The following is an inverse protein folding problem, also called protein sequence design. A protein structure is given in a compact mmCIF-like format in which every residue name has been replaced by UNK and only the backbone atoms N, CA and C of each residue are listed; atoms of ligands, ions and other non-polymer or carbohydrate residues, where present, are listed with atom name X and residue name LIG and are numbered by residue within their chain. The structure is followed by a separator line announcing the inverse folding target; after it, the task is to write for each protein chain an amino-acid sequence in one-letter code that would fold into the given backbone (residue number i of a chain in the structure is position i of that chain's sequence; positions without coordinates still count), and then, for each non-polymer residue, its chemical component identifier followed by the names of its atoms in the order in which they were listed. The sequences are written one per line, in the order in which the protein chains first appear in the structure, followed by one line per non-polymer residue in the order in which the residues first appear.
data_IF_018027541582
#
_entry.id   IF_018027541582
#
_cell.length_a   1.000
_cell.length_b   1.000
_cell.length_c   1.000
_cell.angle_alpha   90.00
_cell.angle_beta   90.00
_cell.angle_gamma   90.00
#
_symmetry.space_group_name_H-M   'P 1'
#
loop_
_entity.id
_entity.type
_entity.pdbx_description
1 polymer ?
#
# COMPACT_ATOMS: atom_id res chain seq x y z
N UNK A 1 14.29 8.70 1.78
CA UNK A 1 13.67 7.61 2.35
C UNK A 1 13.26 6.39 1.60
N UNK A 2 13.57 5.03 1.93
CA UNK A 2 13.01 4.43 0.80
C UNK A 2 12.05 3.77 1.27
N UNK A 3 11.19 3.05 0.29
CA UNK A 3 10.23 2.23 0.65
C UNK A 3 10.10 1.14 2.30
N UNK A 4 11.41 1.02 2.09
CA UNK A 4 11.67 0.27 3.16
C UNK A 4 12.24 0.47 4.62
N UNK A 5 12.71 1.92 4.30
CA UNK A 5 13.10 2.52 5.76
C UNK A 5 11.61 2.99 6.08
N UNK A 6 10.78 3.55 5.36
CA UNK A 6 9.37 4.32 6.17
C UNK A 6 8.45 2.99 6.69
N UNK A 7 8.33 1.69 5.79
CA UNK A 7 7.79 0.65 6.75
C UNK A 7 8.61 0.58 7.96
N UNK A 8 9.72 0.31 7.78
CA UNK A 8 10.49 -0.06 9.23
C UNK A 8 10.28 1.27 10.21
N UNK A 9 9.94 2.34 9.92
CA UNK A 9 9.33 3.57 10.77
C UNK A 9 8.15 3.27 10.98
N UNK A 10 7.39 2.84 10.38
CA UNK A 10 5.70 2.59 10.70
C UNK A 10 5.88 1.16 11.48
N UNK A 11 6.37 0.16 11.67
CA UNK A 11 6.55 -1.11 12.70
C UNK A 11 6.89 -0.66 13.54
N UNK A 12 8.45 0.08 13.97
CA UNK A 12 8.67 0.72 15.13
C UNK A 12 8.01 1.63 16.09
N UNK A 13 6.91 2.41 15.11
CA UNK A 13 5.65 3.47 15.93
C UNK A 13 4.36 2.30 16.47
N UNK A 14 4.93 1.41 15.98
CA UNK A 14 3.74 -0.14 16.05
C UNK A 14 2.19 0.63 15.68
N UNK A 15 2.09 0.99 14.55
CA UNK A 15 1.43 1.51 13.51
C UNK A 15 0.89 0.34 12.30
N UNK A 16 -0.71 0.43 12.34
CA UNK A 16 -0.95 -0.21 10.75
C UNK A 16 -0.84 0.97 9.54
N UNK A 17 -0.75 0.87 9.00
CA UNK A 17 -0.47 1.58 7.34
C UNK A 17 -2.05 2.48 7.24
N UNK A 18 -3.11 2.26 8.62
CA UNK A 18 -4.63 2.94 8.48
C UNK A 18 -4.21 4.16 9.52
N UNK A 19 -3.65 3.79 10.74
CA UNK A 19 -3.05 4.72 11.27
C UNK A 19 -1.96 5.09 11.33
N UNK A 20 -1.01 4.97 10.47
CA UNK A 20 0.00 5.72 9.75
C UNK A 20 -0.81 7.08 9.01
N UNK A 21 -1.61 6.53 7.88
CA UNK A 21 -2.52 7.25 7.48
C UNK A 21 -2.96 8.51 8.38
N UNK A 22 -3.72 7.85 9.25
CA UNK A 22 -4.18 8.97 9.96
C UNK A 22 -3.70 10.16 10.45
N UNK A 23 -2.39 9.96 11.31
CA UNK A 23 -1.44 10.78 11.32
C UNK A 23 -0.78 11.38 10.58
N UNK A 24 -0.30 11.08 9.26
CA UNK A 24 0.11 11.92 8.33
C UNK A 24 -1.16 12.98 7.86
N UNK A 25 -2.25 12.79 8.27
CA UNK A 25 -2.97 13.45 6.90
C UNK A 25 -3.59 12.70 6.20
N UNK A 26 -3.55 11.98 5.83
CA UNK A 26 -3.69 11.07 4.49
C UNK A 26 -5.42 10.65 4.58
N UNK A 27 -6.29 10.56 3.74
CA UNK A 27 -7.67 10.65 3.67
C UNK A 27 -7.55 8.47 3.60
N UNK A 28 -6.47 7.89 2.31
CA UNK A 28 -6.57 6.74 2.54
C UNK A 28 -5.89 5.81 2.77
N UNK A 29 -5.55 4.89 3.32
CA UNK A 29 -4.90 3.84 3.81
C UNK A 29 -3.69 3.42 2.63
N UNK A 30 -4.03 3.68 1.54
CA UNK A 30 -3.14 3.26 -0.03
C UNK A 30 -2.55 4.39 -0.42
N UNK A 31 -2.38 5.56 0.32
CA UNK A 31 -1.16 6.78 0.15
C UNK A 31 -0.12 5.37 0.96
N UNK A 32 -0.17 4.99 2.11
CA UNK A 32 1.08 4.18 2.68
C UNK A 32 1.29 3.32 1.76
N UNK A 33 0.39 2.46 1.57
CA UNK A 33 0.57 0.81 0.38
C UNK A 33 1.38 1.45 -0.80
N UNK A 34 1.41 2.34 -1.46
CA UNK A 34 1.58 3.22 -2.93
C UNK A 34 3.75 3.63 -1.95
N UNK A 35 3.49 4.20 -0.94
CA UNK A 35 4.92 4.28 -0.73
C UNK A 35 5.84 3.17 -0.37
N UNK A 36 4.90 2.36 0.60
CA UNK A 36 5.91 1.09 1.32
C UNK A 36 5.90 0.27 -0.56
N UNK A 37 5.64 0.33 -0.99
CA UNK A 37 5.92 -0.43 -2.24
C UNK A 37 7.33 -0.23 -3.33
N UNK A 38 8.13 -1.30 -3.34
CA UNK A 38 8.85 -1.29 -3.79
C UNK A 38 8.70 -0.74 -5.50
N UNK A 39 9.16 -0.16 -6.10
CA UNK A 39 8.74 0.04 -7.62
C UNK A 39 8.97 -1.04 -8.82
N UNK A 40 8.83 -2.24 -8.09
CA UNK A 40 8.39 -3.41 -9.04
C UNK A 40 7.16 -4.16 -8.85
N UNK A 41 6.38 -3.46 -8.22
CA UNK A 41 5.01 -4.76 -7.56
C UNK A 41 3.56 -3.63 -8.01
N UNK A 42 3.44 -3.80 -9.55
CA UNK A 42 2.03 -3.52 -9.94
C UNK A 42 1.39 -4.86 -9.26
N UNK A 43 0.00 -4.43 -9.01
CA UNK A 43 -0.77 -5.64 -8.36
C UNK A 43 -1.12 -6.53 -9.79
N UNK A 44 -0.54 -7.83 -10.05
CA UNK A 44 -1.37 -8.67 -10.24
C UNK A 44 -2.77 -8.62 -10.46
N UNK A 45 -3.42 -8.09 -10.93
CA UNK A 45 -4.78 -8.40 -11.11
C UNK A 45 -5.05 -9.64 -10.80
N UNK A 46 -5.83 -10.07 -9.58
CA UNK A 46 -6.16 -11.73 -9.59
C UNK A 46 -7.09 -11.87 -11.04
N UNK A 47 -6.32 -12.81 -11.61
CA UNK A 47 -6.85 -13.74 -13.28
C UNK A 47 -8.41 -13.75 -12.82
N UNK A 48 -8.82 -13.94 -11.74
CA UNK A 48 -10.17 -14.27 -11.47
C UNK A 48 -11.35 -13.70 -11.57
N UNK A 49 -11.15 -12.49 -12.09
CA UNK A 49 -11.66 -10.72 -12.31
C UNK A 49 -11.46 -10.64 -13.68
N UNK A 50 -10.88 -11.47 -14.57
CA UNK A 50 -10.90 -11.85 -16.04
C UNK A 50 -11.79 -12.03 -17.32
N UNK A 51 -13.04 -13.25 -16.48
CA UNK A 51 -13.76 -13.59 -17.43
C UNK A 51 -15.20 -13.33 -17.33
N UNK A 52 -15.12 -12.38 -17.73
CA UNK A 52 -16.54 -11.50 -18.19
C UNK A 52 -16.48 -10.51 -18.97
N UNK A 53 -15.72 -10.38 -19.85
CA UNK A 53 -15.52 -9.36 -21.17
C UNK A 53 -16.21 -10.41 -22.64
N UNK A 54 -16.77 -11.31 -22.73
CA UNK A 54 -17.10 -11.58 -23.50
C UNK A 54 -18.70 -12.09 -23.87
N UNK A 55 -19.36 -11.26 -23.69
CA UNK A 55 -20.82 -11.41 -24.50
C UNK A 55 -21.06 -9.83 -24.77
#
# INVERSE_FOLDING_TARGET
MTPTEFRTIRDRLGLTQAELARVLGYHHPSHISSFERETGGARAVPTLLALDASL
#
